data_IF_771313184555
#
_entry.id   IF_771313184555
#
_cell.length_a   1.000
_cell.length_b   1.000
_cell.length_c   1.000
_cell.angle_alpha   90.00
_cell.angle_beta   90.00
_cell.angle_gamma   90.00
#
_symmetry.space_group_name_H-M   'P 1'
#
loop_
_entity.id
_entity.type
_entity.pdbx_description
1 polymer ?
#
# COMPACT_ATOMS: atom_id res chain seq x y z
N UNK A 1 17.80 -66.06 19.41
CA UNK A 1 18.45 -65.44 18.41
C UNK A 1 18.37 -64.16 18.63
N UNK A 2 18.64 -63.30 19.33
CA UNK A 2 18.23 -61.69 20.19
C UNK A 2 19.52 -61.15 20.40
N UNK A 3 20.74 -61.39 19.69
CA UNK A 3 22.31 -61.14 19.92
C UNK A 3 22.80 -60.17 19.05
N UNK A 4 22.32 -60.64 17.86
CA UNK A 4 22.56 -59.66 16.59
C UNK A 4 22.07 -58.24 16.59
N UNK A 5 20.91 -58.02 16.84
CA UNK A 5 20.00 -57.12 16.68
C UNK A 5 20.72 -55.97 17.27
N UNK A 6 20.99 -56.04 18.42
CA UNK A 6 21.49 -54.97 19.07
C UNK A 6 23.04 -54.49 19.21
N UNK A 7 23.81 -55.05 18.16
CA UNK A 7 25.19 -54.63 17.81
C UNK A 7 25.07 -53.91 16.57
N UNK A 8 24.13 -53.92 15.60
CA UNK A 8 23.61 -53.49 14.31
C UNK A 8 22.73 -51.83 14.82
N UNK A 9 22.18 -51.81 15.88
CA UNK A 9 21.42 -50.60 15.97
C UNK A 9 22.75 -49.91 17.14
N UNK A 10 23.66 -50.18 17.66
CA UNK A 10 24.90 -49.25 18.06
C UNK A 10 25.85 -49.17 17.45
N UNK A 11 25.65 -49.49 16.07
CA UNK A 11 26.56 -48.97 15.12
C UNK A 11 26.51 -47.76 13.98
N UNK A 12 24.96 -47.46 14.53
CA UNK A 12 24.28 -46.73 13.55
C UNK A 12 23.78 -45.07 14.51
N UNK A 13 24.15 -45.61 15.89
CA UNK A 13 24.50 -44.08 16.84
C UNK A 13 25.69 -43.52 16.86
N UNK A 14 26.66 -44.14 16.52
CA UNK A 14 28.15 -43.60 15.76
C UNK A 14 27.98 -42.85 14.56
N UNK A 15 27.39 -43.06 14.11
CA UNK A 15 27.79 -42.53 12.81
C UNK A 15 26.76 -41.29 12.13
N UNK A 16 26.95 -40.53 13.67
CA UNK A 16 26.35 -38.89 13.59
C UNK A 16 26.84 -38.05 14.40
N UNK A 17 28.80 -38.24 14.27
CA UNK A 17 29.12 -36.97 14.62
C UNK A 17 28.69 -35.65 13.99
N UNK A 18 27.77 -35.11 14.61
CA UNK A 18 27.72 -33.58 14.19
C UNK A 18 29.18 -32.98 14.26
N UNK A 19 30.18 -32.86 12.78
CA UNK A 19 31.35 -32.44 12.99
C UNK A 19 31.40 -30.87 12.85
N UNK A 20 31.91 -30.75 13.82
CA UNK A 20 31.98 -29.26 14.51
C UNK A 20 32.99 -28.93 13.31
N UNK A 21 31.91 -27.38 12.95
CA UNK A 21 32.10 -26.62 11.72
C UNK A 21 34.13 -26.61 12.12
N UNK A 22 34.52 -26.66 11.20
CA UNK A 22 36.16 -26.30 11.44
C UNK A 22 36.82 -25.18 11.35
N UNK A 23 37.39 -24.14 12.52
CA UNK A 23 37.35 -22.97 13.19
C UNK A 23 37.84 -22.42 12.03
N UNK A 24 38.65 -22.67 10.87
CA UNK A 24 39.07 -21.91 9.76
C UNK A 24 37.54 -21.50 8.85
N UNK A 25 36.32 -22.20 9.07
CA UNK A 25 35.27 -21.95 8.48
C UNK A 25 34.22 -21.41 8.66
N UNK A 26 34.38 -21.21 10.78
CA UNK A 26 33.84 -19.93 10.96
C UNK A 26 34.51 -18.25 10.99
N UNK A 27 35.58 -18.61 10.55
CA UNK A 27 36.39 -17.49 10.69
C UNK A 27 35.77 -16.75 9.19
N UNK A 28 35.71 -17.38 7.82
CA UNK A 28 35.37 -17.40 6.64
C UNK A 28 33.59 -17.00 6.83
N UNK A 29 33.07 -17.43 7.55
CA UNK A 29 31.54 -17.15 7.90
C UNK A 29 31.24 -15.42 8.48
N UNK A 30 32.01 -15.60 9.50
CA UNK A 30 32.04 -13.83 10.64
C UNK A 30 33.09 -12.83 9.71
N UNK A 31 33.89 -13.36 8.48
CA UNK A 31 34.36 -12.34 7.23
C UNK A 31 33.25 -11.83 6.14
N UNK A 32 32.33 -13.39 6.01
CA UNK A 32 31.48 -13.10 4.90
C UNK A 32 30.03 -11.99 5.30
N UNK A 33 30.09 -12.49 7.14
CA UNK A 33 28.94 -11.28 7.69
C UNK A 33 29.12 -9.60 7.80
N UNK A 34 30.87 -9.66 8.15
CA UNK A 34 31.10 -8.04 8.14
C UNK A 34 30.82 -7.69 6.81
N UNK A 35 31.27 -8.44 5.62
CA UNK A 35 30.81 -7.74 4.26
C UNK A 35 29.69 -7.53 4.26
N UNK A 36 29.03 -8.65 4.19
CA UNK A 36 27.25 -8.20 4.25
C UNK A 36 27.03 -6.48 5.02
N UNK A 37 27.19 -6.88 6.26
CA UNK A 37 27.26 -5.47 7.04
C UNK A 37 27.64 -4.05 6.21
N UNK A 38 29.23 -4.57 5.33
CA UNK A 38 29.16 -2.90 5.30
C UNK A 38 28.95 -2.78 3.68
N UNK A 39 28.19 -3.72 3.15
CA UNK A 39 27.48 -3.21 1.61
C UNK A 39 25.99 -2.92 2.65
N UNK A 40 25.57 -2.90 3.51
CA UNK A 40 23.80 -2.38 4.07
C UNK A 40 24.48 -1.35 4.65
N UNK A 41 25.49 -1.07 4.96
CA UNK A 41 25.56 0.22 5.79
C UNK A 41 25.46 1.49 5.42
N UNK A 42 25.71 1.87 3.64
CA UNK A 42 25.37 3.32 3.19
C UNK A 42 23.90 3.06 3.67
N UNK A 43 22.77 2.20 3.11
CA UNK A 43 21.15 2.10 2.95
C UNK A 43 21.34 2.25 4.71
N UNK A 44 21.62 1.51 5.45
CA UNK A 44 21.38 1.57 6.83
C UNK A 44 21.83 3.17 7.74
N UNK A 45 22.91 3.33 7.38
CA UNK A 45 23.24 4.92 7.83
C UNK A 45 22.22 5.90 7.47
N UNK A 46 21.67 6.07 6.07
CA UNK A 46 20.71 6.81 5.21
C UNK A 46 19.52 6.65 6.25
N UNK A 47 18.83 5.51 6.70
CA UNK A 47 17.62 5.17 7.09
C UNK A 47 18.05 5.78 8.70
N UNK A 48 18.81 5.77 9.37
CA UNK A 48 19.31 6.10 10.93
C UNK A 48 19.64 7.76 10.42
N UNK A 49 19.82 8.24 9.67
CA UNK A 49 20.41 9.74 9.98
C UNK A 49 18.78 10.57 9.27
N UNK A 50 18.25 9.28 8.35
CA UNK A 50 17.18 10.97 7.28
C UNK A 50 15.90 10.36 7.80
N UNK A 51 15.40 9.16 8.92
CA UNK A 51 14.22 8.60 9.28
C UNK A 51 14.41 8.51 10.65
N UNK A 52 15.24 7.71 11.43
CA UNK A 52 15.10 7.33 12.36
C UNK A 52 15.34 8.41 13.66
N UNK A 53 16.38 9.33 13.19
CA UNK A 53 16.70 10.71 14.03
C UNK A 53 15.94 11.48 13.95
N UNK A 54 15.03 11.78 13.13
CA UNK A 54 13.99 12.89 12.82
C UNK A 54 12.96 12.29 13.52
N UNK A 55 12.45 10.98 13.55
CA UNK A 55 11.31 10.35 14.05
C UNK A 55 11.34 10.63 15.73
N UNK A 56 13.01 10.52 16.16
CA UNK A 56 12.97 10.57 17.64
C UNK A 56 12.91 12.00 17.77
N UNK A 57 13.39 12.34 17.34
CA UNK A 57 13.27 14.67 17.44
C UNK A 57 11.74 14.49 17.30
N UNK A 58 11.35 14.07 16.37
CA UNK A 58 9.75 14.49 16.66
C UNK A 58 9.17 14.30 17.60
N UNK A 59 9.17 13.11 18.18
CA UNK A 59 8.75 12.55 19.36
C UNK A 59 9.60 13.05 20.43
N UNK A 60 10.87 13.81 20.57
CA UNK A 60 11.37 14.63 21.76
C UNK A 60 10.78 15.86 21.94
N UNK A 61 9.93 17.01 20.40
CA UNK A 61 10.06 17.97 20.07
C UNK A 61 8.20 17.99 20.59
N UNK A 62 7.41 16.77 20.76
CA UNK A 62 6.31 17.14 20.76
C UNK A 62 6.17 16.82 22.47
N UNK A 63 7.18 17.09 23.12
CA UNK A 63 6.94 17.16 24.47
C UNK A 63 7.49 18.76 24.74
N UNK A 64 7.63 19.46 23.71
CA UNK A 64 8.39 21.03 24.23
C UNK A 64 7.28 21.75 23.14
N UNK A 65 7.39 23.60 24.02
CA UNK A 65 6.88 24.16 23.20
C UNK A 65 7.88 24.93 21.73
N UNK A 66 8.01 23.50 20.85
CA UNK A 66 9.01 24.48 19.76
C UNK A 66 8.16 25.27 19.02
N UNK A 67 9.15 26.03 18.99
CA UNK A 67 8.88 27.17 17.75
C UNK A 67 9.95 27.74 16.61
N UNK A 68 9.97 27.96 15.83
CA UNK A 68 11.00 28.04 14.94
C UNK A 68 11.43 29.13 15.25
N UNK A 69 11.08 30.57 15.97
CA UNK A 69 11.26 31.75 16.39
C UNK A 69 11.60 31.67 18.01
N UNK A 70 11.25 30.83 19.01
CA UNK A 70 11.84 30.37 20.19
C UNK A 70 12.73 29.15 20.84
N UNK A 71 13.17 29.41 21.94
CA UNK A 71 14.00 28.15 22.02
C UNK A 71 12.09 26.95 22.93
N UNK A 72 12.45 25.94 22.21
CA UNK A 72 11.52 25.40 22.97
C UNK A 72 11.66 25.14 24.49
N UNK A 73 10.66 25.25 25.37
CA UNK A 73 10.41 24.98 26.82
C UNK A 73 10.07 23.58 26.97
N UNK A 74 10.34 22.47 27.89
CA UNK A 74 9.79 21.21 28.20
C UNK A 74 8.56 21.35 28.81
N UNK A 75 7.55 20.68 28.33
CA UNK A 75 6.14 21.08 28.98
C UNK A 75 5.45 19.74 29.06
N UNK A 76 6.23 18.84 29.22
CA UNK A 76 5.84 17.31 29.56
C UNK A 76 4.80 17.09 28.71
N UNK A 77 3.21 16.64 29.10
CA UNK A 77 2.11 15.85 28.22
C UNK A 77 1.00 17.29 27.79
N UNK A 78 1.36 18.73 28.06
CA UNK A 78 0.46 19.34 28.34
C UNK A 78 0.31 19.25 26.66
N UNK A 79 1.15 19.55 25.49
CA UNK A 79 0.77 19.74 23.87
C UNK A 79 -0.62 18.35 23.77
N UNK A 80 -0.38 17.28 24.22
CA UNK A 80 -1.32 16.29 24.28
C UNK A 80 -2.67 16.25 24.85
N UNK A 81 -2.71 17.31 26.27
CA UNK A 81 -3.64 17.58 26.51
C UNK A 81 -4.84 18.46 25.78
N UNK A 82 -3.81 19.49 25.02
CA UNK A 82 -4.36 20.70 24.91
C UNK A 82 -5.23 19.89 23.38
N UNK A 83 -4.55 18.81 22.18
CA UNK A 83 -5.07 18.29 21.74
C UNK A 83 -6.42 17.52 21.26
N UNK A 84 -6.17 17.07 22.84
CA UNK A 84 -7.32 16.08 22.77
C UNK A 84 -8.92 17.21 23.03
N UNK A 85 -8.65 18.35 23.90
CA UNK A 85 -9.84 19.16 23.74
C UNK A 85 -10.05 20.16 22.43
N UNK A 86 -9.25 19.81 21.61
CA UNK A 86 -8.89 20.80 20.52
C UNK A 86 -10.09 19.36 19.45
N UNK A 87 -11.02 20.73 19.01
CA UNK A 87 -12.85 20.33 18.45
C UNK A 87 -12.08 19.88 16.80
N UNK A 88 -10.92 20.37 16.75
CA UNK A 88 -10.35 20.36 15.29
C UNK A 88 -9.83 18.98 14.91
N UNK A 89 -9.24 18.74 15.95
CA UNK A 89 -8.14 17.46 15.93
C UNK A 89 -9.20 16.28 15.79
N UNK A 90 -10.43 16.06 16.57
CA UNK A 90 -11.30 14.80 16.62
C UNK A 90 -11.69 15.13 14.64
N UNK A 91 -12.23 15.91 14.38
CA UNK A 91 -12.36 16.21 13.27
C UNK A 91 -11.64 16.21 11.90
N UNK A 92 -10.50 16.05 11.89
CA UNK A 92 -9.31 15.84 11.14
C UNK A 92 -9.41 13.97 11.26
N UNK A 93 -9.23 13.34 12.25
CA UNK A 93 -9.13 12.15 12.75
C UNK A 93 -10.29 11.45 11.75
N UNK A 94 -11.73 12.38 12.37
CA UNK A 94 -12.88 11.90 11.49
C UNK A 94 -12.78 11.57 9.83
N UNK A 95 -12.15 12.64 9.41
CA UNK A 95 -11.89 12.70 8.18
C UNK A 95 -11.16 12.09 7.97
N UNK A 96 -9.70 11.74 8.19
CA UNK A 96 -8.80 10.81 7.74
C UNK A 96 -9.22 9.41 7.71
N UNK A 97 -10.33 9.08 8.85
CA UNK A 97 -10.92 7.61 9.03
C UNK A 97 -11.78 7.06 7.75
N UNK A 98 -12.54 8.32 7.57
CA UNK A 98 -13.83 8.26 6.50
C UNK A 98 -12.82 8.11 5.15
N UNK A 99 -12.21 8.93 5.01
CA UNK A 99 -11.30 8.67 3.24
C UNK A 99 -10.68 7.62 3.67
N UNK A 100 -10.04 6.64 4.20
CA UNK A 100 -9.19 5.66 4.57
C UNK A 100 -10.53 4.36 4.21
N UNK A 101 -11.61 4.17 5.35
CA UNK A 101 -12.23 3.52 5.15
C UNK A 101 -13.41 2.73 3.87
N UNK A 102 -13.16 4.58 3.00
CA UNK A 102 -14.09 3.99 2.47
C UNK A 102 -12.99 3.96 0.69
N UNK A 103 -11.89 4.64 0.52
CA UNK A 103 -10.73 4.20 -0.69
C UNK A 103 -10.36 3.40 -0.42
N UNK A 104 -9.87 2.80 0.78
CA UNK A 104 -9.12 1.34 0.56
C UNK A 104 -9.43 -0.03 0.10
N UNK A 105 -11.13 -0.23 0.54
CA UNK A 105 -11.43 -1.45 -0.05
C UNK A 105 -11.93 -1.09 -1.85
N UNK A 106 -12.72 0.48 -1.77
CA UNK A 106 -12.95 0.39 -2.81
C UNK A 106 -12.01 0.54 -4.20
N UNK A 107 -10.39 0.64 -3.47
CA UNK A 107 -9.46 0.90 -4.23
C UNK A 107 -8.99 -0.88 -4.40
N UNK A 108 -9.08 -2.05 -3.85
CA UNK A 108 -8.90 -2.64 -3.58
C UNK A 108 -9.57 -3.45 -4.36
N UNK A 109 -11.48 -3.19 -4.46
CA UNK A 109 -12.44 -3.76 -5.18
C UNK A 109 -11.87 -3.50 -6.68
N UNK A 110 -11.74 -2.24 -7.21
CA UNK A 110 -11.95 -1.54 -8.15
C UNK A 110 -10.45 -1.74 -9.50
N UNK A 111 -9.63 -2.27 -8.03
CA UNK A 111 -7.98 -2.54 -8.53
C UNK A 111 -8.19 -3.81 -9.39
N UNK A 112 -8.61 -4.89 -8.59
CA UNK A 112 -8.77 -5.80 -8.54
C UNK A 112 -9.71 -6.22 -10.01
N UNK A 113 -10.71 -5.71 -10.04
CA UNK A 113 -11.42 -5.39 -10.81
C UNK A 113 -11.08 -5.29 -12.34
N UNK A 114 -10.57 -4.04 -12.80
CA UNK A 114 -9.78 -3.71 -13.34
C UNK A 114 -8.21 -4.51 -13.71
N UNK A 115 -7.60 -5.14 -13.08
CA UNK A 115 -6.60 -5.93 -13.16
C UNK A 115 -6.85 -7.03 -13.91
N UNK A 116 -8.51 -8.03 -13.63
CA UNK A 116 -8.77 -9.18 -14.30
C UNK A 116 -9.04 -8.66 -15.52
N UNK A 117 -9.83 -7.92 -15.88
CA UNK A 117 -10.32 -7.19 -17.15
C UNK A 117 -8.69 -7.00 -17.84
N UNK A 118 -8.03 -6.22 -17.34
CA UNK A 118 -6.80 -6.10 -17.83
C UNK A 118 -5.64 -7.00 -18.37
N UNK A 119 -6.05 -8.00 -17.67
CA UNK A 119 -5.21 -9.87 -17.89
C UNK A 119 -6.15 -10.60 -19.00
N UNK A 120 -7.39 -10.21 -20.05
CA UNK A 120 -7.94 -11.04 -20.40
C UNK A 120 -6.81 -10.85 -21.71
N UNK A 121 -7.07 -11.88 -22.58
CA UNK A 121 -6.26 -11.68 -23.84
C UNK A 121 -7.07 -11.69 -25.48
N UNK A 122 -6.69 -10.14 -25.19
CA UNK A 122 -7.68 -9.35 -26.13
C UNK A 122 -6.53 -8.80 -27.08
N UNK A 123 -6.58 -8.08 -28.31
CA UNK A 123 -5.94 -7.62 -29.51
C UNK A 123 -5.83 -6.11 -28.38
N UNK A 124 -5.05 -5.46 -28.55
CA UNK A 124 -4.98 -3.89 -28.13
C UNK A 124 -4.56 -3.45 -26.87
N UNK A 125 -4.48 -4.57 -26.08
CA UNK A 125 -4.35 -4.63 -24.82
C UNK A 125 -3.26 -3.74 -23.91
N UNK A 126 -2.08 -3.46 -25.15
CA UNK A 126 -0.95 -2.60 -23.83
C UNK A 126 -1.87 -1.37 -24.49
N UNK A 127 -3.10 -0.91 -25.10
CA UNK A 127 -3.28 0.24 -24.92
C UNK A 127 -4.16 0.99 -23.74
N UNK A 128 -4.92 -0.04 -23.73
CA UNK A 128 -6.04 -0.05 -22.62
C UNK A 128 -4.91 -0.20 -20.74
N UNK A 129 -3.52 -1.16 -21.18
CA UNK A 129 -3.25 -0.72 -19.98
C UNK A 129 -2.11 0.42 -19.39
N UNK A 130 -2.11 1.17 -20.77
CA UNK A 130 -1.42 2.19 -20.90
C UNK A 130 -2.37 3.40 -20.59
N UNK A 131 -3.62 3.51 -20.88
CA UNK A 131 -4.75 4.43 -20.93
C UNK A 131 -5.12 4.70 -19.28
N UNK A 132 -5.29 3.02 -18.56
CA UNK A 132 -5.17 3.16 -17.18
C UNK A 132 -4.21 3.22 -16.27
N UNK A 133 -3.10 3.28 -16.75
CA UNK A 133 -2.07 3.62 -15.89
C UNK A 133 -1.39 5.17 -16.34
N UNK A 134 -1.76 5.77 -17.09
CA UNK A 134 -1.45 7.23 -17.48
C UNK A 134 -1.67 7.92 -16.26
N UNK A 135 -3.04 8.02 -15.59
CA UNK A 135 -3.37 8.68 -14.78
C UNK A 135 -2.45 8.58 -13.23
N UNK A 136 -1.33 7.52 -13.19
CA UNK A 136 -0.57 7.49 -11.76
C UNK A 136 0.60 8.40 -12.68
N UNK A 137 1.01 8.42 -13.93
CA UNK A 137 2.26 9.42 -13.96
C UNK A 137 1.91 10.69 -13.51
N UNK A 138 0.76 10.93 -13.27
CA UNK A 138 0.58 12.34 -13.30
C UNK A 138 1.04 13.15 -11.92
N UNK A 139 1.30 13.80 -11.36
CA UNK A 139 2.24 14.71 -10.52
C UNK A 139 0.88 15.02 -9.60
N UNK A 140 0.96 14.27 -8.31
CA UNK A 140 -0.24 14.94 -7.40
C UNK A 140 -0.69 16.37 -7.01
N UNK A 141 0.13 17.52 -7.36
CA UNK A 141 -0.51 18.74 -7.70
C UNK A 141 -1.36 19.33 -8.65
N UNK A 142 -0.39 18.21 -9.73
CA UNK A 142 -1.16 18.83 -11.26
C UNK A 142 -2.58 18.16 -11.23
N UNK A 143 -2.64 16.58 -11.02
CA UNK A 143 -3.78 16.54 -10.60
C UNK A 143 -5.09 16.96 -10.00
N UNK A 144 -4.40 17.71 -8.88
CA UNK A 144 -5.03 18.42 -7.91
C UNK A 144 -5.67 19.67 -9.21
N UNK A 145 -4.89 20.04 -9.59
CA UNK A 145 -5.50 21.25 -10.43
C UNK A 145 -6.30 20.96 -11.38
N UNK A 146 -5.82 19.59 -12.10
CA UNK A 146 -6.62 19.12 -13.29
C UNK A 146 -7.73 18.98 -12.69
N UNK A 147 -8.82 18.77 -11.63
CA UNK A 147 -9.77 18.10 -10.73
C UNK A 147 -10.53 19.08 -10.39
N UNK A 148 -9.70 20.20 -9.95
CA UNK A 148 -10.49 21.74 -9.79
C UNK A 148 -11.22 22.33 -10.52
N UNK A 149 -10.35 22.34 -11.89
CA UNK A 149 -11.08 22.67 -13.45
C UNK A 149 -11.66 22.01 -13.38
N UNK A 150 -11.95 20.55 -13.53
CA UNK A 150 -13.05 19.93 -14.26
C UNK A 150 -14.61 19.64 -12.96
N UNK A 151 -14.38 19.73 -11.47
CA UNK A 151 -15.36 20.07 -11.07
C UNK A 151 -15.92 21.05 -10.61
N UNK A 152 -14.98 22.44 -10.95
CA UNK A 152 -15.44 23.79 -11.17
C UNK A 152 -16.81 23.87 -11.02
N UNK A 153 -17.76 24.77 -10.01
CA UNK A 153 -19.02 24.73 -10.13
C UNK A 153 -19.63 25.53 -11.31
N UNK A 154 -19.73 26.28 -11.26
CA UNK A 154 -19.74 27.10 -12.82
C UNK A 154 -19.33 26.79 -13.94
N UNK A 155 -18.49 26.37 -14.46
CA UNK A 155 -18.06 25.90 -15.28
C UNK A 155 -16.66 24.81 -15.88
N UNK A 156 -17.34 23.78 -14.49
CA UNK A 156 -16.83 22.58 -14.37
C UNK A 156 -17.32 21.56 -16.02
N UNK A 157 -16.26 20.85 -16.40
CA UNK A 157 -17.02 19.85 -17.34
C UNK A 157 -17.58 19.23 -16.90
N UNK A 158 -17.47 18.53 -15.92
CA UNK A 158 -18.93 17.39 -15.11
C UNK A 158 -19.67 18.57 -14.33
N UNK A 159 -20.16 19.55 -14.31
CA UNK A 159 -21.24 20.01 -13.88
C UNK A 159 -22.00 20.69 -15.72
N UNK A 160 -21.16 20.87 -16.26
CA UNK A 160 -21.55 21.08 -17.63
C UNK A 160 -22.51 19.78 -18.38
N UNK A 161 -22.14 18.69 -18.02
CA UNK A 161 -21.93 17.00 -18.61
C UNK A 161 -23.40 16.88 -17.43
N UNK A 162 -23.60 17.26 -16.62
CA UNK A 162 -24.17 16.75 -15.74
C UNK A 162 -25.89 17.97 -16.28
N UNK A 163 -25.68 18.83 -16.40
CA UNK A 163 -26.59 19.89 -17.31
C UNK A 163 -27.34 19.56 -18.34
N UNK A 164 -26.51 19.04 -19.65
CA UNK A 164 -26.83 18.36 -20.24
C UNK A 164 -28.21 16.71 -19.84
N UNK A 165 -28.23 16.55 -18.94
CA UNK A 165 -29.25 15.74 -18.24
C UNK A 165 -30.41 16.28 -17.63
N UNK A 166 -30.24 17.60 -17.23
CA UNK A 166 -30.92 18.24 -16.14
C UNK A 166 -30.81 17.90 -14.51
N UNK A 167 -29.25 18.02 -14.35
CA UNK A 167 -29.04 17.88 -13.04
C UNK A 167 -28.49 18.59 -12.81
N UNK A 168 -28.93 19.69 -11.63
CA UNK A 168 -27.74 20.91 -11.12
C UNK A 168 -26.61 19.99 -10.25
N UNK A 169 -25.65 20.06 -11.07
CA UNK A 169 -24.46 19.52 -10.27
C UNK A 169 -24.19 19.98 -9.02
N UNK A 170 -23.46 19.28 -8.36
CA UNK A 170 -23.16 19.42 -6.87
C UNK A 170 -22.43 20.56 -6.41
N UNK A 171 -21.36 21.26 -5.17
CA UNK A 171 -20.34 22.34 -4.96
C UNK A 171 -19.39 20.86 -4.97
N UNK A 172 -18.63 20.20 -5.54
CA UNK A 172 -18.30 19.13 -5.29
C UNK A 172 -16.99 18.89 -4.36
N UNK A 173 -16.63 20.38 -4.19
CA UNK A 173 -15.14 20.78 -3.81
C UNK A 173 -15.74 21.60 -2.33
N UNK A 174 -16.56 22.80 -2.40
CA UNK A 174 -17.17 23.27 -1.36
C UNK A 174 -18.16 22.75 -0.11
N UNK A 175 -18.38 21.85 -1.04
CA UNK A 175 -19.88 21.14 -0.08
C UNK A 175 -19.38 20.57 0.92
N UNK A 176 -19.83 20.09 2.21
CA UNK A 176 -19.31 19.77 3.41
C UNK A 176 -19.96 17.92 3.09
N UNK A 177 -21.29 17.50 2.10
CA UNK A 177 -21.50 16.38 1.77
C UNK A 177 -20.84 15.92 0.34
N UNK A 178 -20.13 16.58 -0.28
CA UNK A 178 -19.77 16.14 -1.47
C UNK A 178 -17.90 16.56 -1.64
N UNK A 179 -17.71 17.21 -0.22
CA UNK A 179 -15.65 17.25 -0.73
C UNK A 179 -15.25 15.62 -0.34
N UNK A 180 -15.58 15.10 0.50
CA UNK A 180 -15.34 13.55 0.97
C UNK A 180 -15.39 12.78 -0.50
N UNK A 181 -16.59 12.85 -0.61
CA UNK A 181 -16.78 11.49 -2.07
C UNK A 181 -15.96 11.99 -2.98
N UNK A 182 -15.80 13.25 -3.46
CA UNK A 182 -15.06 13.73 -4.94
C UNK A 182 -13.59 13.33 -4.51
N UNK A 183 -13.13 13.94 -3.49
CA UNK A 183 -11.39 13.50 -2.73
C UNK A 183 -11.39 12.01 -2.79
N UNK A 184 -12.29 11.11 -2.79
CA UNK A 184 -12.02 9.86 -3.24
C UNK A 184 -11.92 9.10 -4.46
N UNK A 185 -13.25 9.86 -5.26
CA UNK A 185 -13.22 9.56 -6.71
C UNK A 185 -11.97 9.81 -7.32
N UNK A 186 -11.72 10.78 -7.14
CA UNK A 186 -9.65 11.74 -8.03
C UNK A 186 -9.02 10.79 -7.46
N UNK A 187 -8.93 10.45 -5.63
CA UNK A 187 -7.47 9.54 -5.50
C UNK A 187 -8.01 7.89 -6.18
N UNK A 188 -9.31 7.25 -6.69
CA UNK A 188 -9.56 6.52 -7.09
C UNK A 188 -9.06 6.45 -9.06
N UNK A 189 -8.70 7.28 -8.97
CA UNK A 189 -8.32 7.83 -10.76
C UNK A 189 -6.94 7.51 -10.40
N UNK A 190 -5.94 7.29 -9.31
CA UNK A 190 -4.41 7.45 -9.21
C UNK A 190 -4.61 5.81 -8.93
N UNK A 191 -5.26 4.71 -9.05
CA UNK A 191 -5.07 3.52 -8.53
C UNK A 191 -3.91 2.90 -9.26
N UNK A 192 -3.53 2.96 -10.71
CA UNK A 192 -3.07 2.12 -11.51
C UNK A 192 -1.84 1.30 -10.88
N UNK A 193 -0.88 2.18 -10.49
CA UNK A 193 0.03 1.29 -9.35
C UNK A 193 -0.45 -0.09 -8.94
N UNK A 194 -1.32 0.23 -8.13
CA UNK A 194 -1.86 -1.24 -7.31
C UNK A 194 -2.23 -2.22 -8.36
N UNK A 195 -3.33 -1.83 -9.59
CA UNK A 195 -3.70 -2.56 -11.17
C UNK A 195 -2.36 -3.04 -11.37
N UNK A 196 -1.40 -2.68 -11.63
CA UNK A 196 0.36 -3.00 -12.32
C UNK A 196 0.75 -4.33 -11.39
N UNK A 197 0.38 -3.88 -9.81
CA UNK A 197 0.78 -5.01 -8.87
C UNK A 197 0.29 -5.94 -9.11
N UNK A 198 -1.92 -5.99 -9.09
CA UNK A 198 -2.54 -7.29 -9.24
C UNK A 198 -2.11 -7.63 -10.40
N UNK A 199 -1.69 -6.78 -11.58
CA UNK A 199 -1.43 -7.91 -13.36
C UNK A 199 -0.41 -8.69 -13.12
N UNK A 200 1.08 -8.06 -11.85
CA UNK A 200 1.96 -9.49 -12.06
C UNK A 200 1.34 -10.46 -11.22
N UNK A 201 0.94 -10.16 -9.95
CA UNK A 201 0.25 -11.11 -9.00
C UNK A 201 -0.70 -12.23 -9.93
N UNK A 202 -1.74 -11.92 -10.87
CA UNK A 202 -2.36 -12.20 -11.80
C UNK A 202 -1.43 -13.47 -12.99
N UNK A 203 -0.59 -12.69 -13.05
CA UNK A 203 0.22 -13.61 -14.32
C UNK A 203 1.45 -14.65 -13.49
N UNK A 204 1.81 -14.52 -12.15
CA UNK A 204 2.35 -15.58 -11.33
C UNK A 204 1.30 -16.44 -11.30
N UNK A 205 0.12 -16.79 -11.38
CA UNK A 205 -0.94 -18.07 -10.64
C UNK A 205 -0.85 -19.13 -12.51
N UNK A 206 -0.37 -20.10 -12.29
CA UNK A 206 0.02 -21.08 -13.14
C UNK A 206 -1.17 -21.39 -13.94
N UNK A 207 -1.63 -21.09 -14.90
CA UNK A 207 -2.48 -21.70 -16.12
C UNK A 207 -3.31 -23.47 -15.75
N UNK A 208 -2.44 -23.91 -14.64
CA UNK A 208 -3.00 -25.61 -14.80
C UNK A 208 -3.86 -25.34 -13.61
N UNK A 209 -3.84 -24.03 -13.18
CA UNK A 209 -5.40 -23.99 -11.93
C UNK A 209 -6.46 -24.26 -12.71
N UNK A 210 -6.55 -22.89 -13.75
CA UNK A 210 -7.42 -22.40 -14.50
C UNK A 210 -7.97 -23.69 -15.42
N UNK A 211 -6.89 -24.78 -16.16
CA UNK A 211 -7.65 -25.46 -17.02
C UNK A 211 -8.03 -26.75 -15.86
N UNK A 212 -7.44 -27.65 -14.94
CA UNK A 212 -8.07 -28.05 -13.92
C UNK A 212 -9.48 -27.26 -13.43
N UNK A 213 -9.54 -26.54 -13.20
CA UNK A 213 -11.27 -26.06 -12.93
C UNK A 213 -11.99 -26.07 -13.91
N UNK A 214 -12.04 -26.02 -15.34
CA UNK A 214 -12.38 -26.22 -16.74
C UNK A 214 -13.03 -27.21 -16.67
N UNK A 215 -12.09 -28.16 -16.31
CA UNK A 215 -12.19 -29.84 -16.42
C UNK A 215 -13.37 -30.43 -15.63
N UNK A 216 -13.16 -29.51 -14.15
CA UNK A 216 -14.35 -29.70 -13.28
C UNK A 216 -15.78 -28.94 -13.83
N UNK A 217 -15.66 -27.97 -14.54
CA UNK A 217 -17.18 -27.86 -15.11
C UNK A 217 -17.11 -26.28 -14.49
N UNK A 218 -16.15 -25.44 -13.97
CA UNK A 218 -16.56 -24.14 -13.36
C UNK A 218 -16.45 -23.08 -14.27
N UNK A 219 -17.53 -22.62 -14.05
CA UNK A 219 -17.78 -20.95 -14.38
C UNK A 219 -16.86 -20.01 -14.49
N UNK A 220 -17.06 -18.89 -15.07
CA UNK A 220 -15.69 -17.59 -15.07
C UNK A 220 -15.87 -17.36 -13.05
N UNK A 221 -17.32 -16.61 -12.63
CA UNK A 221 -17.28 -16.67 -11.44
C UNK A 221 -16.60 -17.81 -10.46
N UNK A 222 -17.29 -18.94 -10.70
CA UNK A 222 -16.16 -19.55 -9.47
C UNK A 222 -14.90 -19.76 -9.95
N UNK A 223 -14.22 -19.60 -10.91
CA UNK A 223 -12.51 -19.62 -11.08
C UNK A 223 -12.38 -18.18 -10.49
N UNK A 224 -13.06 -17.29 -10.49
CA UNK A 224 -12.84 -15.79 -9.80
C UNK A 224 -12.79 -16.30 -8.16
N UNK A 225 -13.40 -16.73 -7.87
CA UNK A 225 -13.89 -16.61 -6.48
C UNK A 225 -13.26 -18.11 -5.92
N UNK A 226 -12.95 -19.20 -6.20
CA UNK A 226 -12.13 -20.00 -5.46
C UNK A 226 -10.71 -20.31 -6.45
N UNK A 227 -10.57 -19.58 -7.65
CA UNK A 227 -8.90 -19.99 -7.55
C UNK A 227 -8.52 -18.76 -7.73
N UNK A 228 -8.76 -17.63 -8.41
CA UNK A 228 -8.24 -16.15 -8.01
C UNK A 228 -7.91 -15.95 -7.46
N UNK A 229 -8.90 -15.16 -6.43
CA UNK A 229 -9.13 -13.86 -5.16
C UNK A 229 -8.44 -15.23 -4.40
N UNK A 230 -8.73 -16.10 -3.99
CA UNK A 230 -7.11 -16.67 -2.59
C UNK A 230 -6.13 -16.52 -3.26
N UNK A 231 -5.53 -17.15 -4.26
CA UNK A 231 -4.08 -17.20 -5.10
C UNK A 231 -3.60 -15.53 -4.65
N UNK A 232 -4.30 -14.74 -5.04
CA UNK A 232 -3.87 -13.35 -4.99
C UNK A 232 -3.92 -13.12 -4.00
N UNK A 233 -4.14 -13.65 -2.47
CA UNK A 233 -4.84 -12.95 -1.29
C UNK A 233 -3.44 -12.57 -0.94
N UNK A 234 -2.10 -12.86 -1.13
CA UNK A 234 -0.79 -12.27 -0.68
C UNK A 234 -0.68 -10.99 -1.39
N UNK A 235 -1.18 -10.87 -2.74
CA UNK A 235 -0.80 -9.39 -3.46
C UNK A 235 -2.02 -8.10 -3.34
N UNK A 236 -3.38 -8.94 -2.86
CA UNK A 236 -4.39 -7.75 -1.91
C UNK A 236 -4.14 -7.46 -0.47
N UNK A 237 -3.53 -8.79 0.27
CA UNK A 237 -2.61 -8.12 1.81
C UNK A 237 -1.83 -7.01 1.37
N UNK A 238 -1.10 -6.63 0.38
CA UNK A 238 0.04 -6.35 0.77
C UNK A 238 -0.25 -5.02 -0.12
N UNK A 239 -1.26 -4.85 -1.31
CA UNK A 239 -2.11 -3.56 -1.63
C UNK A 239 -2.99 -3.10 -0.08
N UNK A 240 -2.95 -3.76 0.40
CA UNK A 240 -4.41 -3.44 1.55
C UNK A 240 -3.63 -2.38 2.77
N UNK A 241 -2.13 -3.45 3.20
CA UNK A 241 -1.42 -2.59 4.01
C UNK A 241 -0.77 -1.05 3.03
N UNK A 242 -0.47 -1.31 2.49
CA UNK A 242 0.15 -0.30 1.50
C UNK A 242 -0.23 1.14 1.04
N UNK A 243 -1.78 0.41 0.48
CA UNK A 243 -3.09 1.48 0.54
C UNK A 243 -3.69 1.90 1.92
N UNK A 244 -3.55 1.61 2.99
CA UNK A 244 -3.76 1.93 4.24
C UNK A 244 -2.76 3.12 4.72
N UNK A 245 -1.62 2.62 4.07
CA UNK A 245 -0.31 3.63 5.18
C UNK A 245 -0.52 4.84 3.81
N UNK A 246 -0.97 4.84 2.73
CA UNK A 246 -1.03 5.89 1.67
C UNK A 246 -2.21 6.61 1.83
N UNK A 247 -3.33 6.28 2.39
CA UNK A 247 -4.80 6.65 2.95
C UNK A 247 -4.27 7.89 4.37
N UNK A 248 -3.44 7.33 5.05
CA UNK A 248 -3.43 8.03 6.40
C UNK A 248 -2.34 9.05 5.89
N UNK A 249 -1.49 8.96 5.11
CA UNK A 249 -0.84 10.14 4.63
C UNK A 249 -0.86 11.06 4.18
N UNK A 250 -2.11 10.69 3.22
CA UNK A 250 -2.65 11.19 1.95
C UNK A 250 -3.29 12.75 2.83
N UNK A 251 -2.53 13.84 2.17
CA UNK A 251 -2.11 15.69 2.58
C UNK A 251 -2.55 16.57 1.31
N UNK A 252 -1.55 15.88 0.46
CA UNK A 252 -1.17 16.99 -0.78
C UNK A 252 -3.06 17.57 -1.20
N UNK A 253 -3.31 16.16 -2.05
CA UNK A 253 -4.94 16.51 -2.71
C UNK A 253 -5.68 17.22 -1.72
N UNK A 254 -6.40 17.52 0.31
CA UNK A 254 -6.92 17.84 0.38
C UNK A 254 -6.60 19.33 0.94
N UNK A 255 -5.25 19.49 1.14
CA UNK A 255 -4.61 21.04 0.98
C UNK A 255 -4.55 21.62 -0.32
N UNK A 256 -4.66 21.09 -1.13
CA UNK A 256 -4.08 21.75 -2.61
C UNK A 256 -5.78 21.94 -3.12
N UNK A 257 -6.63 21.27 -2.37
CA UNK A 257 -8.37 21.90 -3.15
C UNK A 257 -9.44 22.22 -2.45
N UNK A 258 -8.82 22.58 -0.67
CA UNK A 258 -9.65 22.85 0.22
C UNK A 258 -9.17 23.83 0.95
#
# INVERSE_FOLDING_TARGET
MTIGRRMHMAKLADSVQVNAIPSARKRALRRTNVIGWLFASPWAIGLLCFYAIPMLMSIYFSFTTYSILQPGEFVGMNNYRDLFHDPLFWKSIYNTIYFTVFFVPLSIFIGVALAMMLNMKVKGMAVFRTIFFLPTLVPQVALAVLWMWLLHPNFGLVNGMLAHFGIDGPPWLGGEAWSKPSLILMSLWGIGQAVVIYLAGLGDIPDEYYEAAQIDGANWFQKTRKVTLPLLTPVIFYNLVMGMIGAFQQFTLPYTLT
#
